data_IF_658167380741
#
_entry.id   IF_658167380741
#
_cell.length_a   1.000
_cell.length_b   1.000
_cell.length_c   1.000
_cell.angle_alpha   90.00
_cell.angle_beta   90.00
_cell.angle_gamma   90.00
#
_symmetry.space_group_name_H-M   'P 1'
#
loop_
_entity.id
_entity.type
_entity.pdbx_description
1 polymer ?
#
# COMPACT_ATOMS: atom_id res chain seq x y z
N UNK A 1 7.00 20.89 1.81
CA UNK A 1 7.46 20.50 2.84
C UNK A 1 8.43 19.56 2.19
N UNK A 2 9.93 20.18 2.70
CA UNK A 2 10.68 19.69 1.88
C UNK A 2 11.11 17.82 2.21
N UNK A 3 11.30 17.38 1.14
CA UNK A 3 11.54 15.40 1.71
C UNK A 3 13.13 15.32 1.86
N UNK A 4 14.34 16.05 0.99
CA UNK A 4 15.82 15.92 1.56
C UNK A 4 15.54 16.49 3.24
N UNK A 5 14.98 17.47 3.66
CA UNK A 5 15.35 17.87 5.30
C UNK A 5 14.57 16.94 5.85
N UNK A 6 13.36 16.17 5.65
CA UNK A 6 13.15 15.59 6.35
C UNK A 6 13.69 13.95 6.32
N UNK A 7 14.02 13.66 5.18
CA UNK A 7 15.19 12.33 4.82
C UNK A 7 16.36 12.76 6.19
N UNK A 8 17.04 13.81 5.97
CA UNK A 8 18.06 14.29 6.52
C UNK A 8 18.02 14.64 8.12
N UNK A 9 16.93 14.46 8.49
CA UNK A 9 16.41 14.79 9.97
C UNK A 9 15.92 13.28 10.58
N UNK A 10 15.45 12.26 9.65
CA UNK A 10 15.40 10.86 10.10
C UNK A 10 16.61 10.16 9.79
N UNK A 11 17.57 10.72 8.97
CA UNK A 11 18.80 9.90 8.88
C UNK A 11 20.03 10.20 10.28
N UNK A 12 19.56 11.43 11.03
CA UNK A 12 20.30 12.10 11.89
C UNK A 12 20.05 11.44 13.42
N UNK A 13 18.32 10.98 13.30
CA UNK A 13 17.46 10.57 14.25
C UNK A 13 18.28 8.62 14.24
N UNK A 14 18.14 8.01 13.55
CA UNK A 14 18.51 6.95 13.11
C UNK A 14 20.01 6.63 13.59
N UNK A 15 21.08 7.58 13.53
CA UNK A 15 22.46 7.67 13.45
C UNK A 15 22.67 7.83 15.36
N UNK A 16 21.70 8.33 15.67
CA UNK A 16 21.78 8.40 17.09
C UNK A 16 21.48 6.77 18.05
N UNK A 17 21.58 5.96 17.48
CA UNK A 17 21.04 4.60 17.50
C UNK A 17 22.24 3.55 16.69
N UNK A 18 22.79 2.59 18.15
CA UNK A 18 24.08 1.94 17.77
C UNK A 18 23.79 1.23 16.54
N UNK A 19 23.45 0.32 16.32
CA UNK A 19 22.71 -0.18 15.29
C UNK A 19 23.07 0.43 13.77
N UNK A 20 22.34 1.78 13.66
CA UNK A 20 21.97 2.67 12.23
C UNK A 20 23.94 3.57 12.57
N UNK A 21 24.08 3.50 13.71
CA UNK A 21 25.35 4.18 13.57
C UNK A 21 26.14 3.58 12.98
N UNK A 22 26.72 2.43 13.19
CA UNK A 22 28.05 1.28 12.59
C UNK A 22 27.31 1.14 11.17
N UNK A 23 25.96 0.42 11.26
CA UNK A 23 25.18 0.61 9.28
C UNK A 23 25.55 1.36 8.27
N UNK A 24 25.59 2.99 8.90
CA UNK A 24 25.65 3.91 8.32
C UNK A 24 27.38 4.68 7.89
N UNK A 25 28.08 4.45 8.55
CA UNK A 25 29.52 4.60 9.20
C UNK A 25 30.13 5.44 7.98
N UNK A 26 30.15 4.62 6.37
CA UNK A 26 30.48 4.93 5.59
C UNK A 26 29.53 5.31 4.78
N UNK A 27 28.42 6.22 4.99
CA UNK A 27 27.70 6.71 4.15
C UNK A 27 27.73 8.27 4.11
N UNK A 28 27.07 8.72 3.19
CA UNK A 28 27.15 10.65 3.39
C UNK A 28 25.79 10.60 4.71
N UNK A 29 26.90 12.16 5.50
CA UNK A 29 26.36 12.75 6.83
C UNK A 29 24.75 13.26 6.07
N UNK A 30 25.04 14.08 5.03
CA UNK A 30 23.78 14.58 4.32
C UNK A 30 23.51 14.21 3.07
N UNK A 31 22.46 14.28 2.55
CA UNK A 31 21.78 14.44 1.28
C UNK A 31 21.50 15.66 0.87
N UNK A 32 21.73 16.18 -0.30
CA UNK A 32 21.39 16.93 -1.14
C UNK A 32 20.35 16.52 -2.02
N UNK A 33 20.08 15.04 -2.22
CA UNK A 33 18.98 15.13 -3.54
C UNK A 33 18.34 13.56 -2.94
N UNK A 34 17.20 13.03 -3.00
CA UNK A 34 16.69 11.91 -3.06
C UNK A 34 17.61 10.80 -3.13
N UNK A 35 18.61 10.50 -4.71
CA UNK A 35 18.83 9.99 -5.13
C UNK A 35 20.56 9.38 -4.44
N UNK A 36 20.54 10.38 -3.82
CA UNK A 36 21.73 10.37 -2.56
C UNK A 36 21.88 8.89 -1.98
N UNK A 37 20.49 8.60 -1.21
CA UNK A 37 19.92 7.15 -1.13
C UNK A 37 20.60 6.09 -1.99
N UNK A 38 20.46 6.13 -3.33
CA UNK A 38 21.56 5.03 -3.67
C UNK A 38 22.24 5.10 -3.50
N UNK A 39 23.64 5.62 -2.55
CA UNK A 39 24.97 5.52 -1.62
C UNK A 39 24.45 4.58 -0.45
N UNK A 40 23.69 4.39 0.24
CA UNK A 40 23.17 3.44 1.14
C UNK A 40 22.98 2.59 1.33
N UNK A 41 23.22 1.41 2.21
CA UNK A 41 22.99 0.45 1.83
C UNK A 41 21.55 -0.37 1.93
N UNK A 42 21.29 -1.40 1.10
CA UNK A 42 19.72 -2.02 1.38
C UNK A 42 19.35 -2.70 2.32
N UNK A 43 18.11 -2.75 3.13
CA UNK A 43 17.77 -3.24 4.14
C UNK A 43 16.94 -4.60 3.75
N UNK A 44 17.73 -5.91 3.90
CA UNK A 44 17.17 -7.08 3.60
C UNK A 44 15.61 -7.74 4.34
N UNK A 45 14.79 -7.85 3.79
CA UNK A 45 14.06 -9.11 5.23
C UNK A 45 14.80 -9.64 6.13
N UNK A 46 15.42 -10.49 5.20
CA UNK A 46 16.44 -11.44 6.75
C UNK A 46 17.11 -10.87 7.74
N UNK A 47 17.37 -9.43 7.06
CA UNK A 47 18.36 -8.49 8.41
C UNK A 47 17.09 -8.09 9.45
N UNK A 48 16.01 -7.44 9.42
CA UNK A 48 15.04 -7.04 9.61
C UNK A 48 14.24 -8.03 10.59
N UNK A 49 14.18 -8.98 10.06
CA UNK A 49 13.62 -10.22 11.26
C UNK A 49 14.74 -10.58 11.91
N UNK A 50 16.16 -10.50 12.01
CA UNK A 50 17.21 -11.12 12.86
C UNK A 50 17.60 -9.77 13.70
N UNK A 51 17.79 -8.40 13.69
CA UNK A 51 17.74 -7.31 14.15
C UNK A 51 16.91 -6.13 14.02
N UNK A 52 16.00 -6.51 13.97
CA UNK A 52 14.69 -5.45 14.24
C UNK A 52 14.72 -4.60 15.32
N UNK A 53 15.15 -5.54 16.76
CA UNK A 53 14.87 -4.57 17.68
C UNK A 53 15.84 -3.81 18.06
N UNK A 54 17.28 -3.91 17.51
CA UNK A 54 18.30 -2.83 17.89
C UNK A 54 17.89 -1.69 16.49
N UNK A 55 17.16 -1.72 16.13
CA UNK A 55 16.94 -0.59 14.82
C UNK A 55 15.62 0.40 15.51
N UNK A 56 15.21 0.05 16.80
CA UNK A 56 14.01 0.89 17.26
C UNK A 56 14.90 2.38 17.82
N UNK A 57 14.21 3.38 17.52
CA UNK A 57 15.03 4.74 18.00
C UNK A 57 14.54 5.32 19.31
N UNK A 58 13.42 4.73 19.78
CA UNK A 58 12.27 4.72 21.20
C UNK A 58 12.90 3.64 22.29
N UNK A 59 12.19 4.25 23.51
CA UNK A 59 12.91 3.16 23.82
C UNK A 59 11.66 2.30 23.58
N UNK A 60 11.83 1.03 24.95
CA UNK A 60 10.03 0.11 24.78
C UNK A 60 8.95 0.35 25.05
N UNK A 61 8.79 1.62 26.46
CA UNK A 61 7.96 2.57 27.11
C UNK A 61 7.49 3.39 25.89
N UNK A 62 7.93 3.91 25.04
CA UNK A 62 7.24 4.90 23.86
C UNK A 62 6.91 4.35 22.67
N UNK A 63 6.90 2.86 22.35
CA UNK A 63 6.38 1.96 21.37
C UNK A 63 4.59 1.52 21.49
N UNK A 64 3.81 2.04 21.30
CA UNK A 64 2.61 1.76 20.64
C UNK A 64 1.99 0.58 20.57
N UNK A 65 2.72 -0.05 19.30
CA UNK A 65 2.36 -1.29 18.56
C UNK A 65 3.58 -2.13 18.44
N UNK A 66 3.37 -3.28 18.83
CA UNK A 66 4.63 -4.90 18.16
C UNK A 66 3.79 -4.90 17.05
N UNK A 67 3.56 -4.66 15.68
CA UNK A 67 3.44 -6.11 14.55
C UNK A 67 4.45 -7.29 14.08
N UNK A 68 3.91 -8.49 14.85
CA UNK A 68 4.74 -10.01 14.85
C UNK A 68 4.54 -10.69 13.53
N UNK A 69 5.29 -10.78 12.68
CA UNK A 69 4.94 -11.04 11.24
C UNK A 69 5.56 -12.94 11.53
N UNK A 70 4.55 -13.66 11.20
CA UNK A 70 4.88 -15.50 11.11
C UNK A 70 5.32 -15.97 10.07
N UNK A 71 6.06 -15.99 8.86
CA UNK A 71 6.37 -16.82 7.89
C UNK A 71 5.68 -18.44 8.34
N UNK A 72 4.78 -19.00 7.16
CA UNK A 72 4.59 -19.97 6.93
C UNK A 72 5.64 -20.82 7.00
N UNK A 73 7.04 -21.46 7.70
CA UNK A 73 7.21 -22.63 7.23
C UNK A 73 8.93 -21.79 7.43
N UNK A 74 9.09 -21.02 8.57
CA UNK A 74 10.32 -20.92 9.14
C UNK A 74 10.50 -21.23 10.51
N UNK A 75 11.17 -22.15 10.77
CA UNK A 75 11.86 -22.18 12.23
C UNK A 75 12.44 -20.98 13.14
N UNK A 76 12.95 -19.80 12.52
CA UNK A 76 13.18 -18.66 12.87
C UNK A 76 12.79 -18.13 13.63
N UNK A 77 13.07 -17.12 14.02
CA UNK A 77 12.27 -15.78 14.68
C UNK A 77 11.56 -15.65 14.09
N UNK A 78 10.26 -14.78 14.08
CA UNK A 78 9.59 -14.09 13.46
C UNK A 78 10.13 -12.36 13.40
N UNK A 79 9.57 -11.72 12.06
CA UNK A 79 9.68 -10.29 11.84
C UNK A 79 9.01 -9.84 12.69
N UNK A 80 9.71 -8.06 13.39
CA UNK A 80 8.34 -7.10 14.08
C UNK A 80 9.06 -6.02 13.81
N UNK A 81 7.69 -5.36 13.98
CA UNK A 81 8.25 -4.02 13.25
C UNK A 81 7.42 -3.28 14.74
N UNK A 82 7.81 -2.39 14.96
CA UNK A 82 8.01 -1.29 16.51
C UNK A 82 7.35 0.00 15.71
N UNK A 83 6.23 -0.05 16.12
CA UNK A 83 5.28 1.25 16.12
C UNK A 83 4.68 2.29 17.07
N UNK A 84 5.56 3.80 17.47
CA UNK A 84 5.19 4.54 17.82
C UNK A 84 3.72 4.79 18.00
N UNK A 85 3.20 5.75 18.76
CA UNK A 85 1.96 6.35 18.82
C UNK A 85 1.69 7.34 17.48
N UNK A 86 2.79 8.11 17.44
CA UNK A 86 2.93 9.52 16.46
C UNK A 86 3.17 8.66 15.02
N UNK A 87 3.50 7.66 15.14
CA UNK A 87 3.60 6.26 13.57
C UNK A 87 2.41 5.90 13.37
N UNK A 88 1.44 5.70 14.65
CA UNK A 88 -0.20 5.28 14.24
C UNK A 88 -1.05 6.13 14.07
N UNK A 89 -1.02 7.61 14.65
CA UNK A 89 -1.91 8.36 14.49
C UNK A 89 -1.59 8.35 12.93
N UNK A 90 -0.23 8.91 12.40
CA UNK A 90 0.09 9.23 11.33
C UNK A 90 -0.74 8.34 9.70
N UNK A 91 -0.82 6.72 10.32
CA UNK A 91 -1.78 6.22 9.30
C UNK A 91 -2.75 6.67 9.68
N UNK A 92 -3.35 6.62 10.84
CA UNK A 92 -4.96 7.14 10.82
C UNK A 92 -5.28 8.31 9.90
N UNK A 93 -4.23 9.25 10.22
CA UNK A 93 -4.93 10.50 9.52
C UNK A 93 -4.69 10.15 7.68
N UNK A 94 -3.95 9.54 7.22
CA UNK A 94 -3.37 9.32 5.92
C UNK A 94 -4.93 8.74 5.67
N UNK A 95 -5.48 7.17 6.42
CA UNK A 95 -6.78 6.41 6.16
C UNK A 95 -7.75 7.33 6.12
N UNK A 96 -7.91 8.74 7.14
CA UNK A 96 -8.75 9.49 7.28
C UNK A 96 -9.15 10.37 5.81
N UNK A 97 -7.80 11.17 5.37
CA UNK A 97 -7.57 11.50 3.84
C UNK A 97 -7.51 10.60 3.05
N UNK A 98 -7.37 8.95 2.87
CA UNK A 98 -8.20 8.68 1.92
C UNK A 98 -9.16 7.73 1.84
N UNK A 99 -10.48 8.19 2.66
CA UNK A 99 -11.49 7.81 3.04
C UNK A 99 -12.13 9.00 2.36
N UNK A 100 -11.74 10.16 1.97
CA UNK A 100 -12.38 11.54 1.60
C UNK A 100 -12.01 11.37 0.26
N UNK A 101 -11.07 10.26 -0.29
CA UNK A 101 -11.77 10.24 -1.83
C UNK A 101 -12.75 9.56 -2.67
N UNK A 102 -13.62 8.90 -2.13
CA UNK A 102 -14.05 8.34 -2.58
C UNK A 102 -15.55 7.75 -1.40
N UNK A 103 -15.69 8.49 0.20
CA UNK A 103 -16.77 8.66 0.59
C UNK A 103 -17.14 9.73 0.62
N UNK A 104 -18.28 9.90 1.38
CA UNK A 104 -19.26 11.20 1.63
C UNK A 104 -19.31 11.00 3.54
N UNK A 105 -19.45 12.07 4.03
CA UNK A 105 -20.17 12.35 5.34
C UNK A 105 -21.46 11.81 5.72
N UNK A 106 -21.06 11.09 6.23
CA UNK A 106 -22.95 10.01 6.97
C UNK A 106 -23.33 8.64 5.82
N UNK A 107 -21.62 8.46 5.58
CA UNK A 107 -21.57 7.00 4.24
C UNK A 107 -21.46 5.78 6.08
N UNK A 108 -22.45 5.05 5.73
CA UNK A 108 -22.29 3.66 6.27
C UNK A 108 -21.05 2.81 5.35
N UNK A 109 -19.50 2.32 6.13
CA UNK A 109 -18.75 2.05 5.87
C UNK A 109 -18.61 0.19 6.81
N UNK A 110 -19.02 -0.62 6.38
CA UNK A 110 -18.75 -1.65 6.73
C UNK A 110 -17.16 -1.92 6.10
N UNK A 111 -16.33 -2.97 7.54
CA UNK A 111 -14.77 -2.91 7.91
C UNK A 111 -15.00 -4.37 7.89
N UNK A 112 -14.70 -5.18 6.83
CA UNK A 112 -14.20 -6.66 6.76
C UNK A 112 -13.11 -7.39 7.15
N UNK A 113 -11.81 -6.40 7.41
CA UNK A 113 -10.37 -6.73 7.59
C UNK A 113 -10.96 -7.62 9.01
N UNK A 114 -9.92 -8.33 8.97
CA UNK A 114 -9.67 -9.37 10.39
C UNK A 114 -8.68 -8.97 11.36
N UNK A 115 -9.21 -9.33 12.48
CA UNK A 115 -8.08 -8.68 13.73
C UNK A 115 -8.75 -7.37 14.73
N UNK A 116 -8.51 -7.84 16.06
CA UNK A 116 -9.94 -6.92 16.83
C UNK A 116 -8.73 -6.15 17.90
N UNK A 117 -7.67 -6.24 17.83
CA UNK A 117 -6.62 -5.79 18.89
C UNK A 117 -6.93 -4.14 18.25
N UNK A 118 -6.29 -3.40 19.56
CA UNK A 118 -6.03 -1.72 19.11
C UNK A 118 -4.96 -2.20 18.20
N UNK A 119 -4.86 -0.68 17.48
CA UNK A 119 -4.10 -0.47 16.23
C UNK A 119 -4.07 -1.24 15.39
N UNK A 120 -4.98 -2.61 14.86
CA UNK A 120 -4.95 -3.40 13.71
C UNK A 120 -5.88 -2.23 12.68
N UNK A 121 -5.39 -2.65 11.47
CA UNK A 121 -6.13 -2.16 10.34
C UNK A 121 -7.26 -1.82 10.70
N UNK A 122 -8.12 -2.77 10.97
CA UNK A 122 -9.46 -2.65 10.89
C UNK A 122 -9.90 -1.43 12.14
N UNK A 123 -9.15 -1.52 13.43
CA UNK A 123 -9.11 -0.22 14.36
C UNK A 123 -8.86 0.95 13.92
N UNK A 124 -7.60 1.14 13.15
CA UNK A 124 -7.59 2.23 12.20
C UNK A 124 -8.24 2.73 11.68
N UNK A 125 -8.99 2.14 10.68
CA UNK A 125 -9.57 2.33 9.51
C UNK A 125 -11.05 3.10 10.00
N UNK A 126 -11.31 2.55 11.13
CA UNK A 126 -12.92 2.90 11.77
C UNK A 126 -12.20 4.17 12.29
N UNK A 127 -11.45 4.06 13.07
CA UNK A 127 -11.00 5.26 14.10
C UNK A 127 -10.85 6.09 12.83
N UNK A 128 -9.89 6.31 11.79
CA UNK A 128 -10.23 7.05 10.84
C UNK A 128 -11.24 7.44 9.90
N UNK A 129 -12.19 6.78 10.17
CA UNK A 129 -13.93 6.81 9.33
C UNK A 129 -14.69 7.66 10.43
N UNK A 130 -14.57 7.86 11.74
CA UNK A 130 -15.11 8.63 12.60
C UNK A 130 -14.41 10.25 12.13
N UNK A 131 -13.13 10.28 12.46
CA UNK A 131 -12.93 11.57 12.05
C UNK A 131 -13.33 12.01 10.65
N UNK A 132 -13.93 11.78 10.32
CA UNK A 132 -14.35 12.42 8.79
C UNK A 132 -15.86 11.60 8.98
N UNK A 133 -16.10 11.76 9.49
CA UNK A 133 -18.10 11.56 9.84
C UNK A 133 -18.89 10.46 9.45
N UNK A 134 -17.98 9.25 9.13
CA UNK A 134 -18.71 8.21 8.77
C UNK A 134 -18.84 7.61 9.73
N UNK A 135 -20.19 6.93 9.42
CA UNK A 135 -20.76 5.33 10.53
C UNK A 135 -20.17 3.98 10.00
N UNK A 136 -18.57 3.78 10.53
CA UNK A 136 -18.13 2.44 10.24
C UNK A 136 -18.22 1.40 11.55
N UNK A 137 -19.09 0.42 11.19
CA UNK A 137 -18.79 -0.78 11.53
C UNK A 137 -18.23 -1.73 11.24
N UNK A 138 -17.19 -2.73 12.55
CA UNK A 138 -16.56 -3.70 12.45
C UNK A 138 -17.51 -4.70 11.93
N UNK A 139 -16.64 -5.41 10.85
CA UNK A 139 -17.75 -6.74 10.51
C UNK A 139 -16.84 -7.96 10.79
N UNK A 140 -15.34 -8.36 10.83
CA UNK A 140 -14.72 -9.28 10.76
C UNK A 140 -14.64 -10.51 10.57
N UNK A 141 -14.20 -11.35 10.61
CA UNK A 141 -14.28 -13.33 10.32
C UNK A 141 -16.20 -13.18 9.69
N UNK A 142 -16.19 -12.46 8.46
CA UNK A 142 -17.53 -12.74 7.88
C UNK A 142 -18.42 -14.08 8.22
N UNK A 143 -19.42 -13.04 8.51
CA UNK A 143 -20.90 -14.04 8.97
C UNK A 143 -21.48 -13.54 7.19
N UNK A 144 -21.23 -14.57 5.98
CA UNK A 144 -21.36 -13.76 4.90
C UNK A 144 -23.34 -13.05 4.68
N UNK A 145 -23.83 -14.06 5.46
CA UNK A 145 -25.06 -13.79 4.89
C UNK A 145 -25.39 -12.65 5.60
N UNK A 146 -25.14 -12.22 6.83
CA UNK A 146 -25.24 -11.22 8.30
C UNK A 146 -24.92 -9.42 6.73
N UNK A 147 -24.01 -10.08 6.34
CA UNK A 147 -23.35 -8.96 5.24
C UNK A 147 -24.28 -8.88 3.94
N UNK A 148 -24.76 -9.94 3.13
CA UNK A 148 -25.53 -9.82 2.25
C UNK A 148 -26.73 -9.15 2.60
N UNK A 149 -27.36 -9.57 3.76
CA UNK A 149 -28.73 -9.36 4.40
C UNK A 149 -28.39 -7.58 4.50
N UNK A 150 -27.51 -7.16 4.83
CA UNK A 150 -27.36 -5.57 5.64
C UNK A 150 -27.16 -4.98 4.05
N UNK A 151 -26.57 -5.30 3.03
CA UNK A 151 -26.68 -5.46 1.58
C UNK A 151 -27.86 -5.00 0.88
N UNK A 152 -28.73 -5.87 1.15
CA UNK A 152 -29.89 -5.79 0.16
C UNK A 152 -31.17 -4.78 1.29
N UNK A 153 -30.77 -4.86 2.61
CA UNK A 153 -31.60 -3.65 3.91
C UNK A 153 -31.24 -1.94 2.59
N UNK A 154 -30.24 -2.25 2.34
CA UNK A 154 -29.40 -1.07 2.04
C UNK A 154 -28.86 0.25 3.24
N UNK A 155 -28.39 -0.87 4.11
CA UNK A 155 -27.28 -0.75 5.20
C UNK A 155 -26.12 -0.07 5.01
N UNK A 156 -25.22 -0.36 4.46
CA UNK A 156 -23.83 -0.09 3.95
C UNK A 156 -23.81 0.59 2.19
N UNK A 157 -22.74 1.76 2.55
CA UNK A 157 -22.49 2.64 1.40
C UNK A 157 -21.13 2.14 0.47
N UNK A 158 -20.55 2.34 2.13
CA UNK A 158 -19.23 1.46 1.38
C UNK A 158 -18.95 0.06 1.79
N UNK A 159 -17.65 -0.74 1.48
CA UNK A 159 -17.06 -1.55 1.96
C UNK A 159 -15.83 -1.67 1.74
N UNK A 160 -15.02 -2.06 3.08
CA UNK A 160 -13.25 -2.06 2.70
C UNK A 160 -13.33 -3.53 3.37
N UNK A 161 -12.76 -4.33 2.23
CA UNK A 161 -12.23 -5.81 2.35
C UNK A 161 -11.14 -6.36 1.60
N UNK A 162 -10.61 -7.33 1.49
CA UNK A 162 -9.05 -8.01 1.11
C UNK A 162 -10.12 -8.52 -0.80
N UNK A 163 -9.34 -8.71 -1.63
CA UNK A 163 -10.30 -9.09 -2.89
C UNK A 163 -10.67 -10.21 -2.79
N UNK A 164 -9.98 -11.28 -2.22
CA UNK A 164 -10.66 -12.32 -1.85
C UNK A 164 -12.50 -12.24 -1.00
N UNK A 165 -12.39 -11.46 -0.11
CA UNK A 165 -13.59 -11.10 0.31
C UNK A 165 -14.77 -10.40 -0.32
N UNK A 166 -14.29 -9.46 -1.67
CA UNK A 166 -15.04 -8.45 -2.57
C UNK A 166 -15.39 -9.31 -3.43
N UNK A 167 -15.12 -10.62 -3.87
CA UNK A 167 -14.77 -11.63 -5.03
C UNK A 167 -15.96 -12.45 -4.08
N UNK A 168 -16.27 -12.85 -2.93
CA UNK A 168 -17.14 -13.45 -1.96
C UNK A 168 -18.15 -12.97 -2.75
N UNK A 169 -18.80 -11.51 -1.93
CA UNK A 169 -19.81 -10.70 -2.35
C UNK A 169 -20.12 -10.58 -3.47
N UNK A 170 -19.56 -10.57 -4.77
CA UNK A 170 -19.41 -10.59 -6.15
C UNK A 170 -20.35 -11.95 -6.23
N UNK A 171 -19.54 -12.81 -6.29
CA UNK A 171 -20.40 -14.75 -5.91
C UNK A 171 -21.67 -14.27 -5.77
N UNK A 172 -22.11 -13.86 -4.35
CA UNK A 172 -23.43 -14.25 -4.17
C UNK A 172 -24.03 -13.06 -4.56
N UNK A 173 -23.71 -12.03 -5.19
CA UNK A 173 -24.62 -11.21 -5.88
C UNK A 173 -25.00 -11.64 -7.27
N UNK A 174 -23.91 -11.98 -7.85
CA UNK A 174 -24.17 -12.77 -9.30
C UNK A 174 -25.61 -13.80 -9.60
N UNK A 175 -25.93 -12.91 -10.88
CA UNK A 175 -27.82 -14.00 -11.02
C UNK A 175 -28.76 -13.44 -10.71
N UNK A 176 -28.54 -12.29 -9.55
CA UNK A 176 -29.61 -12.16 -8.15
C UNK A 176 -29.75 -10.65 -8.56
N UNK A 177 -31.43 -10.37 -8.83
CA UNK A 177 -31.81 -9.16 -8.91
C UNK A 177 -32.09 -8.33 -7.26
N UNK A 178 -30.73 -7.75 -6.96
CA UNK A 178 -30.85 -7.07 -5.79
C UNK A 178 -30.90 -5.68 -5.79
N UNK A 179 -31.55 -5.43 -5.12
CA UNK A 179 -31.42 -3.81 -5.50
C UNK A 179 -30.12 -3.00 -4.31
N UNK A 180 -28.82 -3.23 -4.16
CA UNK A 180 -28.44 -2.46 -3.64
C UNK A 180 -27.52 -1.35 -3.77
N UNK A 181 -27.66 -0.56 -2.46
CA UNK A 181 -27.09 0.65 -2.54
C UNK A 181 -25.62 1.07 -2.06
N UNK A 182 -24.89 0.15 -2.82
CA UNK A 182 -22.82 0.30 -2.56
C UNK A 182 -22.76 1.11 -3.59
N UNK A 183 -22.06 2.14 -3.07
CA UNK A 183 -21.05 3.06 -3.89
C UNK A 183 -19.48 2.96 -4.37
N UNK A 184 -19.15 2.62 -3.21
CA UNK A 184 -17.60 2.37 -3.42
C UNK A 184 -16.79 1.26 -2.44
N UNK A 185 -16.01 0.93 -3.02
CA UNK A 185 -15.07 -0.34 -1.77
C UNK A 185 -13.74 0.26 -2.09
N UNK A 186 -13.19 -0.58 -1.01
CA UNK A 186 -11.55 -0.19 -0.89
C UNK A 186 -11.37 -1.60 -0.83
N UNK A 187 -10.35 -1.79 -1.77
CA UNK A 187 -9.48 -3.42 -1.42
C UNK A 187 -8.19 -3.47 -0.80
N UNK A 188 -7.92 -3.92 -0.22
CA UNK A 188 -6.28 -4.04 0.81
C UNK A 188 -6.09 -5.47 0.74
N UNK A 189 -4.42 -5.35 0.87
CA UNK A 189 -4.08 -6.93 1.70
C UNK A 189 -3.89 -7.99 0.68
N UNK A 190 -4.43 -7.84 -0.21
CA UNK A 190 -3.78 -8.58 -1.65
C UNK A 190 -3.87 -8.36 -2.62
N UNK A 191 -3.11 -8.70 -3.97
CA UNK A 191 -3.10 -8.27 -5.29
C UNK A 191 -4.84 -8.26 -5.84
N UNK A 192 -4.97 -6.53 -6.28
CA UNK A 192 -6.29 -6.83 -6.51
C UNK A 192 -6.26 -6.95 -8.43
N UNK A 193 -7.09 -8.62 -8.72
CA UNK A 193 -7.10 -8.74 -9.86
C UNK A 193 -8.11 -7.87 -10.57
N UNK A 194 -7.96 -7.78 -12.38
CA UNK A 194 -8.59 -6.86 -13.30
C UNK A 194 -10.26 -7.80 -13.03
N UNK A 195 -10.40 -9.43 -13.30
CA UNK A 195 -11.40 -9.68 -13.06
C UNK A 195 -12.30 -9.41 -11.88
N UNK A 196 -11.63 -9.50 -10.57
CA UNK A 196 -12.18 -9.47 -9.52
C UNK A 196 -12.90 -8.05 -9.05
N UNK A 197 -12.40 -7.06 -9.69
CA UNK A 197 -12.72 -5.69 -9.82
C UNK A 197 -13.73 -5.39 -10.61
N UNK A 198 -13.62 -5.92 -12.03
CA UNK A 198 -15.02 -6.01 -12.66
C UNK A 198 -16.04 -7.28 -12.46
N UNK A 199 -15.83 -8.08 -11.64
CA UNK A 199 -17.39 -8.70 -11.30
C UNK A 199 -17.68 -7.98 -9.92
N UNK A 200 -16.99 -7.51 -9.07
CA UNK A 200 -17.51 -6.62 -8.13
C UNK A 200 -18.18 -5.75 -8.53
N UNK A 201 -17.57 -4.92 -9.46
CA UNK A 201 -18.28 -3.40 -10.44
C UNK A 201 -19.86 -4.05 -10.76
N UNK A 202 -20.07 -5.24 -11.52
CA UNK A 202 -20.80 -5.61 -12.34
C UNK A 202 -21.90 -5.77 -11.41
N UNK A 203 -21.00 -6.99 -10.39
CA UNK A 203 -22.19 -7.39 -9.19
C UNK A 203 -23.46 -5.89 -8.46
N UNK A 204 -22.26 -4.67 -8.48
CA UNK A 204 -22.79 -4.02 -7.38
C UNK A 204 -23.39 -2.78 -7.81
N UNK A 205 -22.21 -2.19 -8.89
CA UNK A 205 -22.65 -1.09 -9.18
C UNK A 205 -21.35 -0.13 -8.34
N UNK A 206 -20.71 -0.40 -8.01
CA UNK A 206 -20.12 0.34 -7.22
C UNK A 206 -18.58 0.23 -7.58
N UNK A 207 -17.92 1.64 -7.36
CA UNK A 207 -16.38 1.92 -7.94
C UNK A 207 -15.15 1.38 -6.79
N UNK A 208 -14.33 0.26 -7.02
CA UNK A 208 -13.82 0.07 -6.31
C UNK A 208 -11.96 0.34 -6.29
N UNK A 209 -11.60 0.79 -5.39
CA UNK A 209 -10.38 1.50 -5.23
C UNK A 209 -9.59 0.67 -4.32
N UNK A 210 -8.28 0.81 -4.77
CA UNK A 210 -6.91 -0.01 -4.44
C UNK A 210 -6.20 0.71 -3.75
N UNK A 211 -6.19 -0.36 -2.23
CA UNK A 211 -4.79 0.29 -1.28
C UNK A 211 -3.26 -0.57 -1.17
N UNK A 212 -2.37 -0.07 -1.46
CA UNK A 212 -1.45 -1.12 -0.89
C UNK A 212 -0.62 -0.52 0.08
N UNK A 213 -0.48 -1.64 0.89
CA UNK A 213 0.03 -1.39 2.40
C UNK A 213 1.26 -2.56 2.80
N UNK A 214 2.22 -1.99 3.90
CA UNK A 214 2.95 -3.57 4.19
C UNK A 214 2.89 -3.03 5.72
N UNK A 215 3.08 -4.32 6.54
CA UNK A 215 3.38 -3.74 7.50
C UNK A 215 4.27 -2.91 8.38
N UNK A 216 5.80 -3.10 7.68
CA UNK A 216 6.39 -2.24 7.32
C UNK A 216 6.95 -1.11 7.22
N UNK A 217 5.64 -0.49 6.66
CA UNK A 217 5.50 0.98 6.81
C UNK A 217 4.37 1.37 6.99
N UNK A 218 4.10 0.62 8.33
CA UNK A 218 3.14 1.38 9.64
C UNK A 218 1.37 1.12 8.26
N UNK A 219 0.95 0.01 7.57
CA UNK A 219 -0.25 -0.53 6.94
C UNK A 219 -0.67 0.30 5.87
N UNK A 220 -0.25 1.50 5.82
CA UNK A 220 -1.01 2.45 4.77
C UNK A 220 -0.02 2.49 4.28
N UNK A 221 -0.01 2.83 2.24
CA UNK A 221 1.75 2.99 1.57
C UNK A 221 1.28 3.16 0.55
N UNK A 222 0.23 3.23 -0.12
CA UNK A 222 -0.59 4.24 -1.39
C UNK A 222 -2.05 3.59 -1.81
N UNK A 223 -2.71 4.68 -2.37
CA UNK A 223 -3.96 4.70 -2.73
C UNK A 223 -4.43 4.95 -3.82
N UNK A 224 -5.14 4.51 -4.36
CA UNK A 224 -5.93 4.62 -6.01
C UNK A 224 -6.49 5.88 -6.05
N UNK A 225 -6.75 6.58 -6.75
CA UNK A 225 -7.59 8.03 -6.61
C UNK A 225 -8.22 7.65 -8.04
N UNK A 226 -9.97 8.20 -8.45
CA UNK A 226 -10.66 8.06 -9.62
C UNK A 226 -10.18 8.09 -10.60
N UNK A 227 -8.89 8.12 -10.73
CA UNK A 227 -8.09 8.06 -12.26
C UNK A 227 -8.25 6.20 -12.45
N UNK A 228 -7.94 5.68 -11.66
CA UNK A 228 -7.66 4.23 -11.44
C UNK A 228 -6.22 3.87 -12.43
N UNK A 229 -5.45 4.81 -12.60
CA UNK A 229 -4.11 4.30 -12.70
C UNK A 229 -2.94 4.45 -11.79
N UNK A 230 -2.88 3.33 -11.15
CA UNK A 230 -2.21 3.33 -10.02
C UNK A 230 -2.67 3.96 -8.50
N UNK A 231 -1.45 3.42 -7.59
CA UNK A 231 -1.84 4.47 -6.27
C UNK A 231 -0.64 5.28 -5.88
N UNK A 232 -1.24 6.12 -5.54
CA UNK A 232 -0.51 7.58 -4.92
C UNK A 232 0.30 6.83 -3.74
N UNK A 233 1.57 7.34 -3.76
CA UNK A 233 2.40 6.73 -2.68
C UNK A 233 2.01 8.16 -1.41
N UNK A 234 1.65 7.67 -0.19
CA UNK A 234 1.97 8.04 0.86
C UNK A 234 2.69 9.02 1.66
N UNK A 235 2.34 10.28 1.90
CA UNK A 235 3.50 11.29 2.36
C UNK A 235 4.33 10.11 3.81
N UNK A 236 5.71 10.30 3.92
CA UNK A 236 6.32 9.62 5.10
C UNK A 236 7.12 8.52 4.12
N UNK A 237 6.40 8.27 3.25
CA UNK A 237 7.49 6.62 2.45
C UNK A 237 7.54 7.48 1.11
N UNK A 238 9.37 7.07 0.82
CA UNK A 238 9.87 6.78 -0.32
C UNK A 238 9.35 6.11 -1.18
N UNK A 239 9.42 5.71 -2.12
CA UNK A 239 9.70 4.41 -3.11
C UNK A 239 10.68 4.88 -3.81
N UNK A 240 10.96 3.50 -4.31
CA UNK A 240 12.12 3.26 -5.39
C UNK A 240 11.96 2.15 -5.38
N UNK A 241 12.01 1.85 -7.41
CA UNK A 241 12.06 0.40 -7.89
C UNK A 241 13.42 0.02 -8.17
N UNK A 242 13.71 -1.02 -8.34
CA UNK A 242 15.32 -1.34 -8.49
C UNK A 242 14.93 -2.50 -9.78
N UNK A 243 15.91 -2.47 -10.69
CA UNK A 243 16.10 -3.82 -11.11
C UNK A 243 17.14 -4.98 -10.44
N UNK A 244 17.45 -5.87 -11.53
CA UNK A 244 18.08 -6.84 -10.90
C UNK A 244 19.33 -6.64 -10.77
N UNK A 245 20.08 -5.44 -10.90
CA UNK A 245 21.62 -5.18 -10.50
C UNK A 245 21.65 -4.48 -9.56
N UNK A 246 20.29 -3.95 -9.03
CA UNK A 246 20.04 -2.98 -7.52
C UNK A 246 20.33 -1.49 -8.46
N UNK A 247 20.11 -1.19 -9.69
CA UNK A 247 19.66 -0.06 -10.10
C UNK A 247 18.79 0.75 -9.97
N UNK A 248 18.45 2.41 -10.31
CA UNK A 248 17.14 2.84 -10.50
C UNK A 248 16.40 1.52 -11.94
N UNK A 249 15.42 1.53 -11.53
CA UNK A 249 14.48 0.86 -12.52
C UNK A 249 14.11 2.10 -13.09
N UNK A 250 13.99 2.35 -14.74
CA UNK A 250 13.33 3.67 -15.48
C UNK A 250 11.94 3.54 -15.09
N UNK A 251 10.89 4.81 -14.92
CA UNK A 251 9.92 5.13 -14.93
C UNK A 251 8.79 3.95 -15.66
N UNK A 252 8.10 3.42 -15.38
CA UNK A 252 7.57 2.31 -16.09
C UNK A 252 7.67 1.23 -16.45
N UNK A 253 8.84 1.27 -15.98
CA UNK A 253 9.51 -0.16 -16.12
C UNK A 253 9.42 -1.35 -14.81
N UNK A 254 9.27 -2.55 -14.11
CA UNK A 254 9.02 -3.55 -13.32
C UNK A 254 10.44 -3.68 -12.65
N UNK A 255 10.40 -3.86 -11.43
CA UNK A 255 11.53 -3.88 -10.62
C UNK A 255 11.06 -3.93 -9.28
N UNK A 256 12.35 -4.31 -8.54
CA UNK A 256 11.75 -4.64 -6.36
C UNK A 256 11.61 -3.03 -5.92
N UNK A 257 10.64 -3.37 -5.02
CA UNK A 257 10.07 -2.38 -4.32
C UNK A 257 10.92 -2.10 -3.84
N UNK A 258 11.49 -0.99 -3.03
CA UNK A 258 12.43 -0.58 -1.95
C UNK A 258 11.71 0.64 -1.46
N UNK A 259 11.62 1.03 -0.18
CA UNK A 259 10.79 2.25 0.34
C UNK A 259 11.66 2.77 1.91
N UNK A 260 12.02 3.90 1.99
CA UNK A 260 12.35 4.63 3.31
C UNK A 260 11.33 5.44 3.60
N UNK A 261 10.97 5.14 5.12
CA UNK A 261 10.22 5.72 5.84
C UNK A 261 10.88 7.24 6.49
N UNK A 262 10.56 7.92 5.90
CA UNK A 262 11.24 8.83 6.61
C UNK A 262 9.56 10.17 7.43
N UNK A 263 10.39 10.20 8.74
CA UNK A 263 9.53 10.81 9.85
C UNK A 263 9.00 9.64 10.83
N UNK A 264 9.39 8.47 10.43
CA UNK A 264 8.95 7.64 11.49
C UNK A 264 9.72 7.77 12.69
N UNK A 265 8.91 7.23 14.05
CA UNK A 265 9.50 7.47 15.11
C UNK A 265 9.75 6.42 15.69
N UNK A 266 9.31 5.25 15.63
CA UNK A 266 9.48 4.07 16.14
C UNK A 266 10.68 2.89 15.81
N UNK A 267 10.20 2.75 14.42
CA UNK A 267 11.25 1.96 13.93
C UNK A 267 11.22 2.40 12.37
N UNK A 268 12.27 3.89 11.83
CA UNK A 268 12.29 3.98 10.52
C UNK A 268 13.15 2.73 9.84
N UNK A 269 12.85 2.98 8.67
CA UNK A 269 13.15 1.94 7.73
C UNK A 269 13.89 2.30 6.12
N UNK A 270 15.41 2.45 6.27
CA UNK A 270 15.80 2.91 5.22
C UNK A 270 16.30 1.97 3.98
N UNK A 271 15.74 2.42 2.86
CA UNK A 271 15.95 1.14 1.35
C UNK A 271 15.52 0.10 1.60
N UNK A 272 14.22 -0.03 2.62
CA UNK A 272 13.88 -1.39 2.83
C UNK A 272 13.25 -2.11 1.16
N UNK A 273 14.34 -3.57 1.37
CA UNK A 273 13.38 -4.39 0.17
C UNK A 273 11.60 -5.13 0.63
N UNK A 274 10.87 -4.56 -0.15
CA UNK A 274 9.61 -5.08 0.26
C UNK A 274 9.55 -6.40 0.02
N UNK A 275 9.72 -7.11 -0.58
CA UNK A 275 9.92 -8.13 -1.53
C UNK A 275 8.64 -8.33 -2.59
N UNK A 276 8.15 -7.31 -2.98
CA UNK A 276 7.14 -6.87 -3.83
C UNK A 276 7.89 -6.29 -5.37
N UNK A 277 7.48 -6.88 -6.48
CA UNK A 277 7.33 -6.31 -8.26
C UNK A 277 6.43 -5.41 -8.46
N UNK A 278 7.35 -4.16 -8.70
CA UNK A 278 6.41 -3.07 -9.24
C UNK A 278 6.62 -2.18 -9.78
N UNK A 279 5.65 -1.19 -10.01
CA UNK A 279 6.50 -0.34 -11.26
C UNK A 279 5.92 1.33 -10.58
N UNK A 280 6.78 2.11 -11.52
CA UNK A 280 6.65 3.16 -10.55
C UNK A 280 6.20 4.61 -11.83
N UNK A 281 5.28 5.34 -11.40
CA UNK A 281 4.90 6.43 -12.48
C UNK A 281 5.39 7.79 -12.02
N UNK A 282 5.78 8.64 -12.08
CA UNK A 282 5.87 10.00 -11.79
C UNK A 282 5.28 10.91 -12.56
N UNK A 283 4.59 10.78 -13.29
CA UNK A 283 3.97 11.49 -14.43
C UNK A 283 2.59 12.20 -13.76
N UNK A 284 2.49 13.56 -14.47
CA UNK A 284 1.09 14.08 -13.58
C UNK A 284 0.34 13.19 -13.55
N UNK A 285 -0.67 13.47 -12.22
CA UNK A 285 -1.72 12.88 -12.17
C UNK A 285 -3.27 13.72 -12.85
N UNK A 286 -4.29 13.44 -13.32
CA UNK A 286 -5.46 14.11 -13.74
C UNK A 286 -6.35 14.64 -12.47
N UNK A 287 -6.12 13.75 -11.32
CA UNK A 287 -6.64 14.16 -10.20
C UNK A 287 -5.94 15.18 -9.09
N UNK A 288 -4.77 15.55 -9.82
CA UNK A 288 -3.69 16.71 -9.43
C UNK A 288 -3.20 16.41 -8.16
N UNK A 289 -2.71 15.20 -7.74
CA UNK A 289 -2.22 14.81 -6.60
C UNK A 289 -0.58 14.43 -7.20
N UNK A 290 0.14 15.33 -6.54
CA UNK A 290 1.67 15.04 -7.10
C UNK A 290 2.11 14.27 -6.44
N UNK A 291 2.17 12.81 -6.14
CA UNK A 291 2.90 11.84 -5.43
C UNK A 291 2.74 11.09 -6.89
N UNK A 292 3.92 10.21 -6.81
CA UNK A 292 4.12 9.09 -7.49
C UNK A 292 3.28 8.19 -7.55
N UNK A 293 2.35 7.80 -8.50
CA UNK A 293 1.59 6.27 -8.49
C UNK A 293 2.41 5.10 -8.75
N UNK A 294 2.05 3.88 -7.73
CA UNK A 294 2.89 2.81 -7.67
C UNK A 294 1.49 1.70 -8.21
N UNK A 295 2.34 1.21 -8.70
CA UNK A 295 1.11 -0.40 -9.57
C UNK A 295 1.91 -1.49 -8.54
N UNK A 296 1.82 -2.13 -7.98
CA UNK A 296 2.46 -3.91 -7.61
C UNK A 296 1.53 -4.73 -8.72
N UNK A 297 2.70 -5.78 -8.92
CA UNK A 297 2.61 -6.94 -10.06
C UNK A 297 2.15 -8.28 -8.89
N UNK A 298 3.15 -8.07 -8.00
CA UNK A 298 3.07 -9.56 -7.45
C UNK A 298 3.68 -9.87 -6.47
N UNK A 299 4.56 -10.85 -5.77
CA UNK A 299 5.69 -10.84 -5.19
C UNK A 299 7.11 -11.21 -5.96
N UNK A 300 8.23 -11.15 -5.31
CA UNK A 300 9.46 -11.36 -6.16
C UNK A 300 9.58 -12.75 -6.32
N UNK A 301 9.52 -13.87 -4.95
CA UNK A 301 9.55 -14.72 -5.08
C UNK A 301 8.25 -15.71 -6.12
N UNK A 302 7.22 -15.41 -6.22
CA UNK A 302 6.55 -15.78 -7.28
C UNK A 302 6.66 -15.78 -8.65
N UNK A 303 7.54 -15.39 -8.79
CA UNK A 303 8.20 -14.98 -10.32
C UNK A 303 9.29 -16.07 -10.83
N UNK A 304 9.36 -17.42 -10.03
CA UNK A 304 10.48 -18.29 -10.65
C UNK A 304 10.39 -18.25 -12.07
N UNK A 305 11.19 -18.00 -12.68
CA UNK A 305 11.21 -18.33 -13.89
C UNK A 305 12.63 -17.72 -14.39
N UNK A 306 13.56 -18.42 -15.44
CA UNK A 306 14.91 -18.29 -15.76
C UNK A 306 15.28 -17.72 -17.18
N UNK A 307 14.14 -16.40 -17.56
CA UNK A 307 14.13 -15.47 -18.46
C UNK A 307 13.25 -14.29 -17.22
N UNK A 308 13.76 -13.31 -17.01
CA UNK A 308 13.25 -12.35 -16.38
C UNK A 308 12.68 -10.67 -16.78
N UNK A 309 12.94 -10.82 -18.91
CA UNK A 309 12.43 -9.73 -19.42
C UNK A 309 10.71 -9.83 -20.20
N UNK A 310 10.30 -11.23 -20.20
CA UNK A 310 8.91 -11.49 -20.58
C UNK A 310 8.22 -11.82 -19.45
N UNK A 311 8.19 -10.67 -18.78
CA UNK A 311 6.45 -9.65 -18.20
C UNK A 311 5.36 -9.38 -18.87
N UNK A 312 6.29 -9.23 -20.20
CA UNK A 312 5.29 -8.58 -20.97
C UNK A 312 4.54 -9.09 -22.08
N UNK A 313 4.72 -10.75 -22.39
CA UNK A 313 3.49 -11.48 -22.73
C UNK A 313 2.55 -12.26 -22.10
N UNK A 314 2.79 -11.83 -20.37
CA UNK A 314 1.67 -11.83 -19.62
C UNK A 314 1.00 -11.24 -19.01
N UNK A 315 1.08 -9.70 -19.96
CA UNK A 315 0.77 -8.82 -19.68
C UNK A 315 -0.30 -8.81 -20.50
N UNK A 316 -1.02 -9.64 -21.83
CA UNK A 316 -1.34 -9.68 -22.55
C UNK A 316 -2.62 -10.49 -21.89
N UNK A 317 -2.53 -11.73 -21.33
CA UNK A 317 -3.28 -12.35 -20.27
C UNK A 317 -4.13 -11.98 -19.37
N UNK A 318 -3.90 -10.58 -18.87
CA UNK A 318 -3.98 -9.62 -17.40
C UNK A 318 -5.28 -8.32 -17.92
N UNK A 319 -5.53 -8.23 -18.96
CA UNK A 319 -6.31 -7.19 -19.34
C UNK A 319 -5.90 -5.73 -18.84
N UNK A 320 -4.71 -5.92 -18.31
CA UNK A 320 -3.84 -4.34 -17.63
C UNK A 320 -2.96 -3.92 -18.94
N UNK A 321 -3.13 -3.33 -19.85
CA UNK A 321 -2.58 -2.30 -20.54
C UNK A 321 -3.02 -1.05 -19.91
N UNK A 322 -1.95 -0.30 -18.50
CA UNK A 322 -2.39 0.92 -18.36
C UNK A 322 -2.64 1.56 -19.25
N UNK A 323 -3.98 2.94 -18.90
CA UNK A 323 -4.05 3.53 -20.09
C UNK A 323 -3.26 4.51 -20.47
N UNK A 324 -1.84 4.32 -19.96
CA UNK A 324 -0.46 5.28 -20.00
C UNK A 324 -0.14 4.80 -21.16
N UNK A 325 -0.26 3.51 -21.89
CA UNK A 325 0.30 2.97 -23.35
C UNK A 325 -0.65 3.49 -24.33
N UNK A 326 -1.85 3.96 -24.30
CA UNK A 326 -2.95 4.38 -25.66
C UNK A 326 -2.58 5.58 -25.62
N UNK A 327 -1.49 6.18 -25.93
CA UNK A 327 -1.04 7.77 -26.21
C UNK A 327 0.19 8.26 -27.27
N UNK A 328 0.43 7.14 -28.33
CA UNK A 328 1.34 8.07 -29.45
C UNK A 328 0.70 7.48 -30.64
N UNK A 329 -0.05 7.10 -31.30
CA UNK A 329 -0.46 6.67 -32.66
C UNK A 329 -1.53 7.06 -33.09
N UNK A 330 -1.73 8.45 -33.50
CA UNK A 330 -2.44 9.06 -34.04
C UNK A 330 -1.48 9.11 -35.09
N UNK A 331 -1.23 9.33 -36.56
CA UNK A 331 -0.41 9.54 -37.65
C UNK A 331 -1.72 10.67 -38.22
N UNK A 332 -1.56 11.67 -38.27
CA UNK A 332 -2.18 12.91 -38.74
C UNK A 332 -2.85 12.13 -40.00
N UNK A 333 -3.35 12.36 -40.99
CA UNK A 333 -3.37 12.54 -42.21
C UNK A 333 -2.65 13.09 -43.07
N UNK A 334 -2.28 13.13 -43.93
CA UNK A 334 -1.31 13.86 -44.84
C UNK A 334 -2.19 14.58 -46.22
N UNK A 335 -2.80 15.76 -45.72
CA UNK A 335 -4.03 16.21 -46.50
C UNK A 335 -2.39 16.96 -47.59
N UNK A 336 -2.86 16.40 -48.34
CA UNK A 336 -2.21 16.84 -49.98
C UNK A 336 -1.51 17.12 -50.30
#
# INVERSE_FOLDING_TARGET
MDLVKELNSSIERMRAVPYWRERLKNCPKRLESPEDLLSFPLLEEGELRRRGREMVLVPPGDIGRIVTLRSSGTTGPPKRVYLSPVDLERTVRYFAWGLTTFCSSGDRLAVLYPGESRWSVRDMLITAAKKVGLVATARGSMDLRELMEGLTEGRWDVLAGTPAQLAAVARELKGRRFRIRLRSALSSGALLSHRTREAFSEATGAEIFDHWGCREGGYGGALECRSHRGMHMRPGILAEVLDRRGNPSPDETPGALVITTYGAHGMPLLRYKTGDLALLDRSPCHCGNGYPRLSVLGRLEEIGTDDPMDWASDLEGWGKRPSSFQGSGKRAPSAT
#
